data_IF_860726885036
#
_entry.id   IF_860726885036
#
_cell.length_a   1.000
_cell.length_b   1.000
_cell.length_c   1.000
_cell.angle_alpha   90.00
_cell.angle_beta   90.00
_cell.angle_gamma   90.00
#
_symmetry.space_group_name_H-M   'P 1'
#
loop_
_entity.id
_entity.type
_entity.pdbx_description
1 polymer ?
#
# COMPACT_ATOMS: atom_id res chain seq x y z
N UNK A 1 1.13 0.84 -5.24
CA UNK A 1 1.30 -0.42 -6.02
C UNK A 1 2.85 -0.73 -5.71
N UNK A 2 3.10 -1.95 -5.81
CA UNK A 2 4.48 -3.01 -5.50
C UNK A 2 4.93 -4.15 -6.26
N UNK A 3 6.12 -4.42 -6.87
CA UNK A 3 6.18 -5.56 -7.68
C UNK A 3 7.45 -6.14 -7.30
N UNK A 4 7.87 -7.46 -7.65
CA UNK A 4 8.73 -8.91 -6.94
C UNK A 4 9.12 -9.41 -8.30
N UNK A 5 10.08 -9.64 -8.32
CA UNK A 5 10.93 -10.64 -9.44
C UNK A 5 10.92 -12.18 -8.74
N UNK A 6 10.48 -13.20 -9.48
CA UNK A 6 10.46 -14.54 -8.53
C UNK A 6 11.49 -15.13 -9.65
N UNK A 7 12.84 -15.35 -8.80
CA UNK A 7 13.48 -16.78 -9.61
C UNK A 7 13.38 -18.66 -9.78
N UNK A 8 13.86 -18.77 -10.70
CA UNK A 8 14.02 -20.17 -10.88
C UNK A 8 14.95 -21.07 -9.69
N UNK A 9 14.37 -21.79 -8.79
CA UNK A 9 15.75 -22.29 -8.08
C UNK A 9 16.18 -23.14 -8.34
N UNK A 10 17.75 -22.98 -8.37
CA UNK A 10 18.42 -23.78 -8.53
C UNK A 10 19.39 -24.39 -7.30
N UNK A 11 19.70 -25.30 -7.32
CA UNK A 11 20.38 -25.83 -5.43
C UNK A 11 21.44 -25.23 -4.95
N UNK A 12 21.05 -24.28 -4.30
CA UNK A 12 22.28 -23.80 -3.37
C UNK A 12 21.01 -23.38 -2.19
N UNK A 13 21.11 -24.31 -1.12
CA UNK A 13 20.28 -23.75 -0.22
C UNK A 13 21.43 -22.63 0.62
N UNK A 14 21.20 -21.43 0.82
CA UNK A 14 21.43 -20.50 1.83
C UNK A 14 19.59 -20.09 2.31
N UNK A 15 19.70 -20.76 3.33
CA UNK A 15 18.45 -20.02 4.28
C UNK A 15 18.84 -18.87 4.77
N UNK A 16 18.35 -18.26 3.70
CA UNK A 16 18.53 -16.76 3.98
C UNK A 16 18.02 -16.05 4.98
N UNK A 17 17.87 -15.82 6.53
CA UNK A 17 18.12 -15.05 7.25
C UNK A 17 17.53 -13.57 7.02
N UNK A 18 17.11 -13.50 6.18
CA UNK A 18 16.78 -12.19 5.85
C UNK A 18 16.10 -10.85 6.18
N UNK A 19 16.98 -10.36 6.62
CA UNK A 19 17.50 -8.96 7.30
C UNK A 19 16.47 -7.91 7.41
N UNK A 20 15.89 -7.58 8.95
CA UNK A 20 15.27 -7.05 9.34
C UNK A 20 15.74 -5.40 8.75
N UNK A 21 15.85 -5.03 7.68
CA UNK A 21 16.13 -3.17 7.03
C UNK A 21 15.37 -2.74 7.22
N UNK A 22 14.64 -1.75 9.02
CA UNK A 22 14.61 -0.86 8.45
C UNK A 22 14.52 0.34 7.64
N UNK A 23 13.86 0.15 6.85
CA UNK A 23 13.83 1.23 5.47
C UNK A 23 13.35 1.90 6.20
N UNK A 24 13.33 3.40 7.00
CA UNK A 24 12.85 4.61 7.04
C UNK A 24 12.98 5.41 5.81
N UNK A 25 12.11 5.17 4.26
CA UNK A 25 12.61 6.25 3.15
C UNK A 25 11.74 7.46 3.92
N UNK A 26 12.38 8.22 3.97
CA UNK A 26 12.29 9.48 3.75
C UNK A 26 12.28 10.02 2.28
N UNK A 27 11.50 10.09 1.58
CA UNK A 27 11.15 11.10 0.51
C UNK A 27 11.09 12.14 0.87
N UNK A 28 12.08 13.04 0.46
CA UNK A 28 11.85 14.73 0.12
C UNK A 28 11.18 14.78 -1.14
N UNK A 29 10.38 15.67 -1.11
CA UNK A 29 9.59 16.07 -2.51
C UNK A 29 10.17 16.89 -2.61
N UNK A 30 10.63 16.84 -4.01
CA UNK A 30 11.19 18.27 -4.67
C UNK A 30 10.38 18.43 -5.53
N UNK A 31 9.57 19.06 -4.84
CA UNK A 31 8.14 20.29 -6.01
C UNK A 31 9.28 21.61 -6.74
N UNK A 32 10.00 21.11 -8.19
CA UNK A 32 10.42 22.28 -8.42
C UNK A 32 10.83 22.00 -10.20
N UNK A 33 9.66 21.95 -10.01
CA UNK A 33 10.05 22.27 -11.85
C UNK A 33 8.84 23.15 -12.16
N UNK A 34 9.38 24.36 -12.40
CA UNK A 34 8.79 25.57 -13.30
C UNK A 34 9.25 25.10 -14.76
N UNK A 35 8.41 24.97 -16.02
CA UNK A 35 8.48 25.14 -17.19
C UNK A 35 7.44 25.86 -17.96
N UNK A 36 7.58 26.98 -17.82
CA UNK A 36 6.78 27.61 -18.90
C UNK A 36 6.36 27.43 -19.89
N UNK A 37 4.99 27.17 -20.37
CA UNK A 37 4.06 27.23 -21.52
C UNK A 37 4.23 25.95 -22.39
N UNK A 38 3.00 25.55 -22.39
CA UNK A 38 2.47 25.56 -24.33
C UNK A 38 1.15 25.22 -23.43
N UNK A 39 0.06 26.50 -24.61
CA UNK A 39 -1.42 26.47 -24.80
C UNK A 39 -1.88 25.09 -25.51
N UNK A 40 -3.14 24.39 -24.89
CA UNK A 40 -3.69 23.66 -25.39
C UNK A 40 -5.46 23.38 -24.87
N UNK A 41 -6.17 23.87 -25.02
CA UNK A 41 -7.51 23.12 -24.40
C UNK A 41 -7.95 22.10 -24.72
N UNK A 42 -7.44 21.11 -23.59
CA UNK A 42 -8.25 19.36 -24.14
C UNK A 42 -8.81 19.30 -22.96
N UNK A 43 -10.19 18.76 -22.60
CA UNK A 43 -10.90 18.72 -21.73
C UNK A 43 -10.54 17.93 -20.48
N UNK A 44 -9.15 18.38 -19.95
CA UNK A 44 -8.52 17.35 -19.21
C UNK A 44 -9.15 16.90 -17.51
N UNK A 45 -10.06 16.07 -17.77
CA UNK A 45 -10.72 15.82 -16.39
C UNK A 45 -9.57 16.03 -15.46
N UNK A 46 -9.97 17.46 -15.16
CA UNK A 46 -9.53 17.59 -13.63
C UNK A 46 -10.14 16.96 -12.49
N UNK A 47 -10.20 15.82 -12.38
CA UNK A 47 -10.51 14.90 -11.14
C UNK A 47 -9.86 15.89 -9.95
N UNK A 48 -10.27 16.15 -9.21
CA UNK A 48 -10.06 16.70 -7.87
C UNK A 48 -9.01 16.12 -7.19
N UNK A 49 -8.03 16.50 -6.57
CA UNK A 49 -6.48 15.50 -6.47
C UNK A 49 -7.57 14.71 -5.19
N UNK A 50 -7.90 13.46 -5.33
CA UNK A 50 -7.80 13.09 -4.39
C UNK A 50 -7.07 13.12 -2.71
N UNK A 51 -8.04 13.03 -1.57
CA UNK A 51 -7.59 13.56 -0.56
C UNK A 51 -6.82 11.99 0.36
N UNK A 52 -7.28 11.52 0.17
CA UNK A 52 -6.04 9.57 0.51
C UNK A 52 -5.26 10.01 -1.23
N UNK A 53 -3.72 9.52 -0.17
CA UNK A 53 -2.70 9.19 -1.08
C UNK A 53 -2.54 7.61 -0.32
N UNK A 54 -1.92 7.06 -1.04
CA UNK A 54 -1.27 5.63 -1.01
C UNK A 54 -0.05 4.90 -1.16
N UNK A 55 0.93 4.74 -0.13
CA UNK A 55 2.26 4.19 -0.40
C UNK A 55 2.22 2.88 -0.08
N UNK A 56 2.97 1.90 -1.01
CA UNK A 56 2.47 0.60 -0.33
C UNK A 56 4.57 0.18 -0.36
N UNK A 57 5.36 -0.72 0.36
CA UNK A 57 6.45 -1.34 0.32
C UNK A 57 6.54 -2.48 0.27
N UNK A 58 7.52 -3.48 0.05
CA UNK A 58 7.94 -4.96 -0.20
C UNK A 58 9.26 -4.87 0.77
N UNK A 59 9.67 -5.51 1.47
CA UNK A 59 10.67 -6.00 1.60
C UNK A 59 12.20 -6.45 0.69
N UNK A 60 11.76 -6.85 -0.40
CA UNK A 60 12.80 -7.50 -1.34
C UNK A 60 11.74 -7.18 -2.96
N UNK A 61 12.61 -6.43 -3.42
CA UNK A 61 12.33 -6.57 -5.00
C UNK A 61 12.45 -7.88 -5.94
N UNK A 62 13.25 -8.99 -4.98
CA UNK A 62 13.61 -10.40 -5.36
C UNK A 62 13.60 -11.02 -4.72
N UNK A 63 12.34 -12.24 -4.99
CA UNK A 63 12.26 -13.51 -4.35
C UNK A 63 12.46 -14.87 -5.14
N UNK A 64 12.70 -16.37 -4.04
CA UNK A 64 12.73 -17.60 -4.12
C UNK A 64 11.61 -17.87 -4.39
N UNK A 65 10.70 -19.28 -4.83
CA UNK A 65 9.34 -19.38 -4.59
C UNK A 65 9.52 -20.17 -2.80
N UNK A 66 8.38 -20.05 -2.21
CA UNK A 66 8.87 -20.36 -0.80
C UNK A 66 9.11 -18.84 0.18
N UNK A 67 9.62 -18.04 -0.72
CA UNK A 67 10.20 -17.11 0.59
C UNK A 67 8.81 -16.37 1.33
N UNK A 68 9.08 -15.68 2.41
CA UNK A 68 8.26 -14.78 3.13
C UNK A 68 8.48 -13.43 3.09
N UNK A 69 7.63 -12.90 3.07
CA UNK A 69 7.82 -10.95 2.11
C UNK A 69 7.12 -9.79 3.49
N UNK A 70 7.03 -9.18 3.80
CA UNK A 70 6.64 -8.32 4.58
C UNK A 70 6.55 -7.37 3.59
N UNK A 71 5.48 -6.90 4.22
CA UNK A 71 4.62 -5.59 3.00
C UNK A 71 4.05 -4.58 4.32
N UNK A 72 4.47 -3.33 3.79
CA UNK A 72 3.97 -1.85 4.53
C UNK A 72 2.76 -1.24 3.76
N UNK A 73 1.80 -1.09 4.14
CA UNK A 73 0.72 0.03 3.52
C UNK A 73 0.69 1.34 4.07
N UNK A 74 1.09 2.50 3.86
CA UNK A 74 1.23 3.48 4.35
C UNK A 74 -0.29 4.44 3.52
N UNK A 75 -1.20 5.04 4.35
CA UNK A 75 -2.42 5.52 3.94
C UNK A 75 -1.85 7.02 4.26
N UNK A 76 -2.08 7.76 3.39
CA UNK A 76 -2.13 9.88 3.75
C UNK A 76 -3.31 10.57 4.20
N UNK A 77 -4.12 10.63 4.83
CA UNK A 77 -4.85 11.82 4.56
C UNK A 77 -4.14 13.46 4.65
N UNK A 78 -4.57 14.19 3.19
CA UNK A 78 -3.73 15.35 2.98
C UNK A 78 -4.98 16.11 3.04
N UNK A 79 -6.01 16.09 3.09
CA UNK A 79 -7.07 17.03 3.37
C UNK A 79 -7.01 17.79 4.51
N UNK A 80 -6.95 18.78 4.67
CA UNK A 80 -7.33 19.60 6.18
C UNK A 80 -8.38 19.20 6.60
N UNK A 81 -9.36 18.37 6.69
CA UNK A 81 -10.11 17.94 7.34
C UNK A 81 -10.15 16.27 7.59
N UNK A 82 -10.76 15.60 8.26
CA UNK A 82 -11.09 14.21 8.45
C UNK A 82 -12.13 13.88 7.43
N UNK A 83 -11.04 12.30 6.94
CA UNK A 83 -11.72 11.56 5.71
C UNK A 83 -12.18 10.35 5.97
N UNK A 84 -13.15 9.81 5.85
CA UNK A 84 -13.27 7.89 5.73
C UNK A 84 -12.88 7.29 4.73
N UNK A 85 -11.66 6.86 4.96
CA UNK A 85 -10.64 6.11 4.51
C UNK A 85 -11.02 4.61 4.19
N UNK A 86 -11.11 3.94 2.92
CA UNK A 86 -11.19 2.49 2.56
C UNK A 86 -10.17 2.25 1.96
N UNK A 87 -9.52 0.89 2.38
CA UNK A 87 -8.76 0.37 1.20
C UNK A 87 -8.49 -1.08 1.34
N UNK A 88 -8.54 -1.36 -0.32
CA UNK A 88 -8.47 -2.62 -0.64
C UNK A 88 -7.41 -3.43 -1.05
N UNK A 89 -6.38 -4.14 -0.83
CA UNK A 89 -5.24 -4.69 -1.50
C UNK A 89 -5.75 -6.43 -1.25
N UNK A 90 -6.39 -6.90 -2.82
CA UNK A 90 -6.48 -8.47 -3.35
C UNK A 90 -5.00 -8.88 -3.83
N UNK A 91 -4.34 -10.08 -2.81
CA UNK A 91 -3.47 -11.01 -2.55
C UNK A 91 -3.59 -11.51 -4.58
N UNK A 92 -2.96 -10.95 -5.00
CA UNK A 92 -2.78 -11.65 -6.49
C UNK A 92 -2.29 -13.14 -6.62
N UNK A 93 -1.81 -14.05 -7.42
CA UNK A 93 -2.22 -15.50 -7.46
C UNK A 93 -0.59 -15.55 -7.69
N UNK A 94 0.10 -16.37 -6.57
CA UNK A 94 1.12 -16.59 -6.41
C UNK A 94 1.63 -16.02 -4.85
N UNK A 95 0.74 -15.35 -4.36
CA UNK A 95 1.02 -14.61 -2.87
C UNK A 95 0.12 -15.32 -1.51
N UNK A 96 0.15 -15.96 -0.74
CA UNK A 96 -0.94 -16.10 0.48
C UNK A 96 -0.08 -14.87 1.87
N UNK A 97 -1.08 -14.73 2.38
CA UNK A 97 -1.31 -14.11 3.74
C UNK A 97 -0.66 -14.98 4.79
N UNK A 98 0.22 -14.74 5.14
CA UNK A 98 0.84 -15.35 6.37
C UNK A 98 -0.05 -14.98 7.85
N UNK A 99 -1.01 -15.61 8.11
CA UNK A 99 -1.87 -15.35 9.27
C UNK A 99 -0.66 -15.80 10.80
N UNK A 100 -0.82 -15.08 11.65
CA UNK A 100 -1.94 -13.60 11.94
C UNK A 100 -0.69 -12.22 11.93
N UNK A 101 -0.47 -12.15 10.55
CA UNK A 101 0.72 -10.85 10.91
C UNK A 101 0.14 -9.96 10.31
N UNK A 102 -1.37 -9.75 9.68
CA UNK A 102 -1.82 -8.52 9.12
C UNK A 102 -2.31 -7.81 10.45
N UNK A 103 -1.53 -6.44 10.35
CA UNK A 103 -1.85 -5.80 11.95
C UNK A 103 -2.03 -4.02 11.25
N UNK A 104 -2.65 -3.23 12.25
CA UNK A 104 -3.00 -1.64 12.05
C UNK A 104 -1.98 -1.49 13.42
N UNK A 105 -1.93 -0.45 13.99
CA UNK A 105 -1.20 0.24 15.45
C UNK A 105 -2.24 1.57 15.40
N UNK A 106 -3.34 1.99 14.80
CA UNK A 106 -4.25 3.10 15.01
C UNK A 106 -5.44 2.79 15.54
N UNK A 107 -5.87 3.45 16.67
CA UNK A 107 -7.28 3.01 17.31
C UNK A 107 -8.03 3.66 16.76
N UNK A 108 -9.35 2.79 16.65
CA UNK A 108 -10.42 3.12 16.05
C UNK A 108 -10.28 2.72 14.46
N UNK A 109 -9.28 2.39 14.22
CA UNK A 109 -9.10 1.69 12.31
C UNK A 109 -9.10 -0.20 12.39
N UNK A 110 -9.75 -0.17 11.56
CA UNK A 110 -10.39 -1.83 11.25
C UNK A 110 -9.59 -2.03 9.84
N UNK A 111 -9.29 -3.76 10.18
CA UNK A 111 -8.29 -4.27 9.03
C UNK A 111 -8.64 -5.90 9.10
N UNK A 112 -9.25 -6.55 8.15
CA UNK A 112 -9.59 -8.07 7.90
C UNK A 112 -8.88 -8.49 6.59
N UNK A 113 -8.97 -9.28 7.04
CA UNK A 113 -8.70 -10.53 5.63
C UNK A 113 -9.64 -11.50 5.31
N UNK A 114 -10.76 -10.99 4.41
CA UNK A 114 -11.17 -11.80 4.02
C UNK A 114 -11.63 -12.19 2.23
N UNK A 115 -12.02 -13.69 1.78
CA UNK A 115 -12.10 -13.80 0.05
C UNK A 115 -10.55 -13.93 -0.19
N UNK A 116 -9.65 -13.51 0.02
CA UNK A 116 -8.12 -13.19 -0.62
C UNK A 116 -7.52 -11.84 -0.90
N UNK A 117 -8.81 -11.35 -0.10
CA UNK A 117 -8.23 -9.35 -0.02
C UNK A 117 -8.30 -9.10 1.20
N UNK A 118 -7.35 -8.10 1.72
CA UNK A 118 -6.85 -7.38 2.50
C UNK A 118 -7.90 -5.80 2.28
N UNK A 119 -9.10 -5.81 3.65
CA UNK A 119 -10.23 -4.55 3.83
C UNK A 119 -9.56 -3.79 5.18
N UNK A 120 -9.28 -2.41 4.70
CA UNK A 120 -9.30 -1.75 5.84
C UNK A 120 -10.54 -0.12 5.84
N UNK A 121 -10.93 0.09 7.06
CA UNK A 121 -11.49 1.47 7.08
C UNK A 121 -10.93 2.37 8.90
N UNK A 122 -10.84 3.61 8.48
CA UNK A 122 -10.75 4.27 9.66
C UNK A 122 -11.47 5.76 8.91
N UNK A 123 -11.73 6.85 10.24
CA UNK A 123 -12.29 7.77 9.59
C UNK A 123 -11.02 9.00 10.18
N UNK A 124 -9.93 9.31 9.43
CA UNK A 124 -8.41 9.84 9.58
C UNK A 124 -8.74 11.10 9.66
N UNK A 125 -7.81 11.72 10.78
CA UNK A 125 -8.27 13.03 11.10
C UNK A 125 -7.32 13.58 9.98
N UNK A 126 -7.29 15.13 9.74
CA UNK A 126 -7.11 15.86 9.06
C UNK A 126 -5.10 15.93 8.99
N UNK A 127 -4.80 15.54 7.65
CA UNK A 127 -2.95 15.51 7.72
C UNK A 127 -2.33 14.52 8.82
N UNK A 128 -3.19 13.26 8.96
CA UNK A 128 -2.85 11.99 9.40
C UNK A 128 -2.54 11.09 8.47
N UNK A 129 -1.73 9.82 9.26
CA UNK A 129 -1.17 8.50 8.88
C UNK A 129 -1.29 7.31 8.94
N UNK A 130 -1.93 6.47 8.14
CA UNK A 130 -2.11 5.34 8.97
C UNK A 130 -1.07 4.37 8.55
N UNK A 131 -0.48 3.08 9.19
CA UNK A 131 0.13 1.81 8.93
C UNK A 131 -0.52 1.07 8.73
N UNK A 132 -0.65 -0.17 7.74
CA UNK A 132 -1.11 -1.68 7.75
C UNK A 132 0.69 -2.67 7.41
N UNK A 133 0.63 -3.80 8.17
CA UNK A 133 1.82 -4.31 7.58
C UNK A 133 1.20 -5.87 7.89
N UNK A 134 1.51 -6.57 6.43
CA UNK A 134 1.60 -8.31 6.77
C UNK A 134 2.78 -9.19 6.08
N UNK A 135 2.84 -10.11 6.24
CA UNK A 135 3.67 -10.82 5.78
C UNK A 135 2.76 -11.87 4.45
N UNK A 136 3.74 -11.81 3.45
CA UNK A 136 3.03 -12.99 2.56
C UNK A 136 3.99 -13.68 1.65
N UNK A 137 3.92 -15.05 1.33
CA UNK A 137 4.49 -16.29 1.30
C UNK A 137 4.34 -16.39 -0.56
N UNK A 138 5.58 -16.35 -0.79
CA UNK A 138 5.39 -16.67 -2.12
C UNK A 138 5.32 -18.05 -2.35
N UNK A 139 4.29 -18.31 -3.50
CA UNK A 139 4.34 -19.94 -3.47
C UNK A 139 4.85 -20.55 -4.05
N UNK A 140 5.66 -22.14 -3.65
CA UNK A 140 6.73 -22.57 -4.62
C UNK A 140 6.42 -23.17 -5.79
N UNK A 141 5.14 -22.67 -6.50
CA UNK A 141 5.21 -23.46 -7.67
C UNK A 141 5.27 -22.06 -8.36
N UNK A 142 5.69 -21.36 -8.43
CA UNK A 142 5.80 -19.76 -8.89
C UNK A 142 7.61 -19.63 -9.31
N UNK A 143 7.50 -19.47 -10.56
CA UNK A 143 8.95 -19.16 -10.88
C UNK A 143 9.23 -18.83 -12.24
N UNK A 144 10.54 -17.67 -12.11
CA UNK A 144 10.47 -16.84 -13.19
C UNK A 144 9.50 -15.62 -13.49
N UNK A 145 8.72 -15.03 -12.77
CA UNK A 145 7.88 -14.34 -13.13
C UNK A 145 7.90 -12.67 -12.53
N UNK A 146 7.26 -11.86 -12.61
CA UNK A 146 6.97 -10.96 -11.77
C UNK A 146 5.49 -11.20 -11.29
N UNK A 147 5.46 -10.83 -10.04
CA UNK A 147 3.99 -10.82 -9.15
C UNK A 147 3.92 -9.14 -8.72
N UNK A 148 2.92 -9.01 -9.13
CA UNK A 148 2.74 -7.30 -8.90
C UNK A 148 1.53 -7.21 -7.59
N UNK A 149 1.54 -6.20 -6.33
CA UNK A 149 0.87 -6.28 -5.28
C UNK A 149 0.62 -5.08 -5.54
N UNK A 150 -1.23 -4.50 -5.69
CA UNK A 150 -1.51 -3.18 -5.70
C UNK A 150 -2.86 -3.07 -4.60
N UNK A 151 -2.25 -2.52 -3.80
CA UNK A 151 -3.51 -1.59 -3.28
C UNK A 151 -4.02 -0.26 -3.30
N UNK A 152 -5.55 -0.10 -2.95
CA UNK A 152 -6.32 0.88 -3.97
C UNK A 152 -7.03 1.70 -2.47
N UNK A 153 -6.83 2.89 -2.26
CA UNK A 153 -8.04 3.47 -1.90
C UNK A 153 -8.99 4.39 -2.04
N UNK A 154 -9.65 4.68 -1.21
CA UNK A 154 -11.24 5.61 -1.37
C UNK A 154 -11.63 6.98 -0.20
N UNK A 155 -11.46 7.40 -0.75
CA UNK A 155 -12.31 8.56 0.47
C UNK A 155 -13.80 8.63 0.57
N UNK A 156 -14.45 8.50 1.28
CA UNK A 156 -15.40 9.24 1.35
C UNK A 156 -15.50 10.79 2.64
N UNK A 157 -16.61 11.63 2.13
CA UNK A 157 -16.55 12.70 3.29
C UNK A 157 -16.98 12.11 4.21
N UNK A 158 -16.77 12.68 5.57
CA UNK A 158 -17.27 12.43 6.93
C UNK A 158 -17.88 14.12 6.99
N UNK A 159 -19.15 14.14 6.74
CA UNK A 159 -20.57 15.10 6.86
C UNK A 159 -20.00 15.79 8.33
N UNK A 160 -19.84 16.82 7.93
CA UNK A 160 -19.41 17.98 9.34
C UNK A 160 -20.97 17.87 9.70
N UNK A 161 -21.59 16.91 11.03
CA UNK A 161 -22.35 17.35 11.61
C UNK A 161 -22.82 19.18 11.83
N UNK A 162 -23.74 19.69 10.97
CA UNK A 162 -24.46 20.31 11.20
C UNK A 162 -24.81 21.22 12.58
N UNK A 163 -24.29 21.82 13.08
CA UNK A 163 -24.77 22.36 14.35
C UNK A 163 -26.06 23.21 13.65
N UNK A 164 -26.73 22.57 14.11
CA UNK A 164 -28.53 22.94 14.38
C UNK A 164 -28.77 23.65 15.17
N UNK A 165 -28.53 25.33 15.61
CA UNK A 165 -28.86 26.30 16.62
C UNK A 165 -30.06 26.25 17.04
#
# INVERSE_FOLDING_TARGET
MKRIHVRRSGWVSLAGVGALLLALALTMGVSGQRALAQSGDDPSANAAPLAINVDKVVSAARAMPGDTLLYTITIHNDAATTVSARLTDTLPAGLSLVAPTLTTYVSGSHVVYEDGMIKYTHDMPALSSDYITFQAEVSSSVTNTTIVNTAEATAGSSYAEDSVV
#
